data_IF_370910005695
#
_entry.id   IF_370910005695
#
_cell.length_a   1.000
_cell.length_b   1.000
_cell.length_c   1.000
_cell.angle_alpha   90.00
_cell.angle_beta   90.00
_cell.angle_gamma   90.00
#
_symmetry.space_group_name_H-M   'P 1'
#
loop_
_entity.id
_entity.type
_entity.pdbx_description
1 polymer ?
#
# COMPACT_ATOMS: atom_id res chain seq x y z
N UNK A 1 1.42 -21.39 10.79
CA UNK A 1 1.24 -20.48 9.77
C UNK A 1 1.01 -21.38 8.16
N UNK A 2 0.49 -20.16 7.11
CA UNK A 2 0.02 -20.98 6.08
C UNK A 2 1.69 -21.37 5.85
N UNK A 3 1.12 -22.78 5.24
CA UNK A 3 2.90 -23.40 4.87
C UNK A 3 3.28 -23.33 3.07
N UNK A 4 2.46 -22.79 2.49
CA UNK A 4 2.28 -22.15 1.56
C UNK A 4 1.35 -21.34 0.57
N UNK A 5 1.57 -20.63 -0.19
CA UNK A 5 0.71 -19.37 -0.86
C UNK A 5 -0.52 -20.09 -1.43
N UNK A 6 -1.78 -19.89 -0.89
CA UNK A 6 -3.08 -20.15 -0.93
C UNK A 6 -3.60 -20.09 -2.46
N UNK A 7 -4.40 -20.58 -2.95
CA UNK A 7 -5.06 -20.91 -4.14
C UNK A 7 -5.96 -20.06 -4.32
N UNK A 8 -7.07 -20.30 -3.86
CA UNK A 8 -7.57 -19.46 -3.43
C UNK A 8 -8.03 -17.95 -3.16
N UNK A 9 -8.91 -17.15 -3.84
CA UNK A 9 -8.98 -15.65 -3.56
C UNK A 9 -9.17 -15.18 -2.48
N UNK A 10 -9.89 -15.75 -1.59
CA UNK A 10 -10.44 -15.06 -0.26
C UNK A 10 -9.25 -16.09 1.14
N UNK A 11 -8.45 -16.74 1.07
CA UNK A 11 -8.05 -16.97 1.65
C UNK A 11 -6.25 -16.12 1.28
N UNK A 12 -6.44 -16.19 0.10
CA UNK A 12 -5.07 -15.03 -0.14
C UNK A 12 -5.19 -13.55 -0.08
N UNK A 13 -6.53 -13.21 0.34
CA UNK A 13 -7.21 -11.49 0.97
C UNK A 13 -7.10 -11.81 1.95
N UNK A 14 -7.30 -12.99 2.83
CA UNK A 14 -7.12 -13.19 4.51
C UNK A 14 -5.76 -13.02 5.04
N UNK A 15 -4.69 -14.00 4.35
CA UNK A 15 -3.42 -13.92 4.13
C UNK A 15 -2.45 -12.21 3.94
N UNK A 16 -3.24 -11.34 3.22
CA UNK A 16 -2.59 -10.10 2.95
C UNK A 16 -3.14 -9.24 4.12
N UNK A 17 -4.24 -9.62 4.27
CA UNK A 17 -4.87 -8.46 5.73
C UNK A 17 -3.82 -8.90 6.74
N UNK A 18 -3.81 -10.02 6.77
CA UNK A 18 -2.47 -10.41 8.55
C UNK A 18 -1.37 -9.84 7.69
N UNK A 19 -0.89 -10.00 6.65
CA UNK A 19 0.38 -9.99 6.34
C UNK A 19 0.54 -8.49 6.35
N UNK A 20 -0.04 -7.73 5.86
CA UNK A 20 -0.21 -6.21 6.05
C UNK A 20 -0.15 -5.29 7.30
N UNK A 21 -0.51 -5.79 7.97
CA UNK A 21 -0.57 -5.09 9.43
C UNK A 21 0.50 -5.51 10.29
N UNK A 22 1.77 -6.74 10.06
CA UNK A 22 2.89 -7.14 10.20
C UNK A 22 3.64 -6.28 9.58
N UNK A 23 3.59 -5.81 8.02
CA UNK A 23 4.29 -5.49 7.00
C UNK A 23 4.68 -3.80 7.62
N UNK A 24 3.51 -3.34 7.86
CA UNK A 24 3.33 -1.73 8.50
C UNK A 24 4.26 -1.85 9.83
N UNK A 25 3.73 -2.53 10.85
CA UNK A 25 4.04 -2.49 12.01
C UNK A 25 5.80 -2.66 12.05
N UNK A 26 6.50 -3.34 11.06
CA UNK A 26 8.08 -3.69 10.80
C UNK A 26 8.67 -2.56 10.61
N UNK A 27 7.69 -1.96 9.74
CA UNK A 27 8.24 -0.49 8.72
C UNK A 27 8.26 0.32 9.82
N UNK A 28 7.33 0.55 10.67
CA UNK A 28 7.00 1.81 12.06
C UNK A 28 7.91 1.24 12.88
N UNK A 29 8.57 0.23 13.29
CA UNK A 29 9.25 -0.33 14.27
C UNK A 29 10.76 0.22 13.87
N UNK A 30 11.04 -0.12 12.45
CA UNK A 30 12.58 0.32 11.97
C UNK A 30 12.96 2.01 11.61
N UNK A 31 11.60 2.30 11.08
CA UNK A 31 12.21 4.08 11.12
C UNK A 31 11.65 5.06 12.75
N UNK A 32 10.75 4.48 13.61
CA UNK A 32 11.01 4.71 14.88
C UNK A 32 12.29 4.94 15.55
N UNK A 33 13.35 4.01 14.84
CA UNK A 33 14.57 4.00 15.21
C UNK A 33 15.33 5.38 14.92
N UNK A 34 14.74 6.11 13.76
CA UNK A 34 15.46 7.30 13.69
C UNK A 34 14.55 8.70 13.79
N UNK A 35 13.51 8.29 14.47
CA UNK A 35 12.51 9.09 14.88
C UNK A 35 12.20 9.63 14.02
N UNK A 36 11.50 8.74 12.73
CA UNK A 36 11.04 9.22 11.59
C UNK A 36 9.29 8.15 11.94
N UNK A 37 8.37 8.85 11.23
CA UNK A 37 6.88 8.53 11.44
C UNK A 37 6.47 7.62 9.83
N UNK A 38 5.64 6.38 10.22
CA UNK A 38 5.48 6.23 8.96
C UNK A 38 4.05 6.06 8.68
N UNK A 39 3.32 6.79 7.41
CA UNK A 39 2.39 7.05 7.22
C UNK A 39 1.46 5.03 6.19
N UNK A 40 0.48 4.40 6.78
CA UNK A 40 0.41 3.69 5.57
C UNK A 40 -0.60 4.19 4.49
N UNK A 41 -0.72 3.76 3.04
CA UNK A 41 -1.32 4.13 1.94
C UNK A 41 -1.29 2.77 1.25
N UNK A 42 -2.93 2.60 1.12
CA UNK A 42 -3.87 1.47 0.64
C UNK A 42 -4.59 1.67 -0.52
N UNK A 43 -4.11 1.18 -1.46
CA UNK A 43 -4.59 1.67 -2.77
C UNK A 43 -5.06 0.26 -3.61
N UNK A 44 -6.10 0.66 -4.63
CA UNK A 44 -6.76 -0.34 -5.48
C UNK A 44 -6.15 0.14 -7.11
N UNK A 45 -5.73 -0.59 -7.99
CA UNK A 45 -5.44 -0.24 -9.19
C UNK A 45 -6.53 0.93 -9.91
N UNK A 46 -7.60 0.36 -9.53
CA UNK A 46 -8.86 1.58 -9.56
C UNK A 46 -9.03 2.47 -9.26
N UNK A 47 -8.12 2.88 -8.07
CA UNK A 47 -8.20 4.01 -7.44
C UNK A 47 -7.13 4.97 -8.58
N UNK A 48 -6.10 4.58 -9.13
CA UNK A 48 -5.03 5.13 -9.77
C UNK A 48 -5.78 5.44 -11.11
N UNK A 49 -7.21 4.76 -11.58
CA UNK A 49 -7.26 4.72 -12.76
C UNK A 49 -8.57 6.20 -12.93
N UNK A 50 -9.32 6.46 -11.72
CA UNK A 50 -9.76 7.24 -11.72
C UNK A 50 -9.44 8.56 -11.41
N UNK A 51 -9.62 10.18 -12.18
CA UNK A 51 -8.73 10.77 -11.65
C UNK A 51 -9.25 12.03 -10.60
N UNK A 52 -10.28 11.48 -10.00
CA UNK A 52 -10.81 11.71 -8.14
C UNK A 52 -9.75 11.14 -7.21
N UNK A 53 -10.00 9.65 -7.59
CA UNK A 53 -9.48 8.93 -6.47
C UNK A 53 -7.44 9.23 -6.65
N UNK A 54 -7.19 9.44 -7.81
CA UNK A 54 -5.73 10.01 -8.14
C UNK A 54 -5.62 11.26 -7.42
N UNK A 55 -5.86 12.26 -7.64
CA UNK A 55 -5.85 13.57 -7.17
C UNK A 55 -5.78 13.39 -5.20
N UNK A 56 -6.86 12.52 -4.72
CA UNK A 56 -6.60 12.33 -2.94
C UNK A 56 -6.03 11.46 -2.96
N UNK A 57 -5.35 9.91 -3.26
CA UNK A 57 -3.86 9.82 -3.39
C UNK A 57 -2.86 10.36 -3.13
N UNK A 58 -2.73 11.40 -4.28
CA UNK A 58 -1.90 12.08 -4.09
C UNK A 58 -1.87 13.31 -3.04
N UNK A 59 -2.52 14.19 -2.85
CA UNK A 59 -2.91 14.82 -1.48
C UNK A 59 -2.76 14.16 -0.35
N UNK A 60 -2.92 12.89 -0.25
CA UNK A 60 -2.73 12.29 0.73
C UNK A 60 -0.97 12.15 1.03
N UNK A 61 -0.44 11.63 -0.09
CA UNK A 61 0.86 11.50 -0.19
C UNK A 61 2.17 12.93 0.34
N UNK A 62 1.33 13.49 -0.40
CA UNK A 62 1.91 14.89 0.07
C UNK A 62 1.68 15.52 0.72
N UNK A 63 1.01 15.45 2.23
CA UNK A 63 0.49 15.94 2.96
C UNK A 63 1.02 14.94 4.03
N UNK A 64 1.09 13.81 3.92
CA UNK A 64 2.22 12.68 4.70
C UNK A 64 3.54 13.30 5.00
N UNK A 65 3.99 13.81 3.69
CA UNK A 65 5.20 13.75 3.73
C UNK A 65 6.17 15.44 4.16
N UNK A 66 4.58 16.29 3.57
CA UNK A 66 4.67 17.61 4.33
C UNK A 66 4.66 17.70 6.31
N UNK A 67 4.05 16.76 6.91
CA UNK A 67 4.33 16.76 8.32
C UNK A 67 5.68 15.98 8.84
N UNK A 68 6.38 15.19 7.95
CA UNK A 68 8.00 14.36 8.02
C UNK A 68 7.52 13.17 8.12
N UNK A 69 6.38 12.94 7.92
CA UNK A 69 6.21 11.02 7.44
C UNK A 69 6.64 10.30 6.36
N UNK A 70 6.94 9.43 6.60
CA UNK A 70 7.10 8.57 4.96
C UNK A 70 6.53 7.24 4.84
N UNK A 71 5.66 7.70 3.76
CA UNK A 71 4.40 7.28 3.25
C UNK A 71 4.98 5.51 2.84
N UNK A 72 4.16 4.41 3.48
CA UNK A 72 4.51 3.08 3.01
C UNK A 72 3.12 2.58 2.02
N UNK A 73 3.52 2.69 1.00
CA UNK A 73 2.50 2.64 -0.24
C UNK A 73 2.49 1.13 -0.62
N UNK A 74 1.03 0.14 -0.50
CA UNK A 74 0.71 -0.96 -1.34
C UNK A 74 -0.33 -0.83 -1.52
N UNK A 75 -0.66 -2.17 -2.20
CA UNK A 75 -2.39 -2.73 -2.70
C UNK A 75 -3.22 -3.00 -1.91
N UNK A 76 -4.17 -2.35 -1.82
CA UNK A 76 -5.43 -3.16 -1.16
C UNK A 76 -5.96 -4.17 -1.31
N UNK A 77 -5.42 -5.46 -1.25
CA UNK A 77 -5.56 -6.70 -1.63
C UNK A 77 -7.11 -7.33 -0.77
N UNK A 78 -7.42 -6.87 0.09
CA UNK A 78 -8.73 -7.10 0.72
C UNK A 78 -10.03 -6.37 -0.14
N UNK A 79 -9.77 -5.43 -0.80
CA UNK A 79 -11.00 -5.04 -1.90
C UNK A 79 -10.43 -5.04 -3.39
N UNK A 80 -9.62 -5.13 -3.98
CA UNK A 80 -9.19 -5.64 -5.36
C UNK A 80 -9.64 -6.57 -5.79
N UNK A 81 -10.86 -6.57 -6.83
CA UNK A 81 -11.50 -7.83 -7.81
C UNK A 81 -10.97 -8.61 -8.41
N UNK A 82 -9.43 -8.22 -8.75
CA UNK A 82 -9.39 -9.24 -10.18
C UNK A 82 -7.79 -9.79 -9.61
N UNK A 83 -7.35 -11.09 -10.22
CA UNK A 83 -6.36 -12.16 -10.01
C UNK A 83 -5.17 -10.69 -9.28
N UNK A 84 -4.52 -10.93 -8.45
CA UNK A 84 -2.99 -10.59 -7.63
C UNK A 84 -1.72 -10.43 -8.96
N UNK A 85 -2.30 -9.56 -9.73
CA UNK A 85 -1.20 -9.40 -10.93
C UNK A 85 0.06 -8.55 -10.47
N UNK A 86 1.16 -9.22 -10.93
CA UNK A 86 2.13 -8.59 -10.98
C UNK A 86 2.15 -7.55 -11.76
N UNK A 87 2.34 -5.87 -11.63
CA UNK A 87 2.56 -5.06 -12.46
C UNK A 87 1.72 -3.85 -11.62
N UNK A 88 0.67 -4.12 -10.35
CA UNK A 88 -0.18 -2.84 -9.64
C UNK A 88 0.73 -1.91 -8.81
N UNK A 89 1.59 -2.66 -8.35
CA UNK A 89 3.01 -2.09 -7.74
C UNK A 89 3.91 -1.21 -8.49
N UNK A 90 3.71 -1.50 -10.00
CA UNK A 90 4.33 -0.31 -11.05
C UNK A 90 3.41 0.74 -11.34
N UNK A 91 2.14 0.72 -11.40
CA UNK A 91 1.81 1.46 -11.53
C UNK A 91 1.39 2.47 -10.21
N UNK A 92 1.69 1.93 -9.27
CA UNK A 92 1.57 2.49 -7.60
C UNK A 92 2.69 3.29 -7.63
N UNK A 93 3.87 2.77 -7.94
CA UNK A 93 5.60 3.24 -8.50
C UNK A 93 5.47 4.59 -9.19
N UNK A 94 4.81 4.43 -10.57
CA UNK A 94 4.29 5.94 -11.60
C UNK A 94 3.90 6.92 -10.62
N UNK A 95 2.35 6.49 -9.79
CA UNK A 95 2.19 7.25 -9.15
C UNK A 95 2.57 8.13 -8.53
N UNK A 96 3.62 7.22 -7.48
CA UNK A 96 4.38 7.94 -6.39
C UNK A 96 5.29 8.86 -6.97
N UNK A 97 6.22 8.20 -8.51
CA UNK A 97 7.03 8.99 -9.06
C UNK A 97 6.75 10.39 -9.63
N UNK A 98 5.51 10.88 -9.81
CA UNK A 98 4.75 12.21 -10.06
C UNK A 98 4.81 12.87 -9.10
N UNK A 99 5.50 12.18 -8.15
CA UNK A 99 5.52 13.39 -6.39
C UNK A 99 6.46 14.20 -6.46
N UNK A 100 7.51 13.44 -6.67
CA UNK A 100 9.38 13.98 -6.57
C UNK A 100 9.57 14.12 -7.84
#
# INVERSE_FOLDING_TARGET
>A
GLVRRPKDLARQQAAASVGQGLLVARYTASFARYGVRVGQVLLTADDTSRRGHYRNAYSTLDKLLEMGAVPVVNENDTVATDEIRFGDNDRLAALVAHLV
#
